data_IF_742369465933
#
_entry.id   IF_742369465933
#
_cell.length_a   1.000
_cell.length_b   1.000
_cell.length_c   1.000
_cell.angle_alpha   90.00
_cell.angle_beta   90.00
_cell.angle_gamma   90.00
#
_symmetry.space_group_name_H-M   'P 1'
#
loop_
_entity.id
_entity.type
_entity.pdbx_description
1 polymer ?
#
# COMPACT_ATOMS: atom_id res chain seq x y z
N UNK A 1 10.54 -17.37 8.31
CA UNK A 1 8.82 -16.84 8.43
C UNK A 1 8.24 -17.59 7.26
N UNK A 2 7.19 -18.39 8.06
CA UNK A 2 6.45 -19.37 7.34
C UNK A 2 4.87 -18.12 6.71
N UNK A 3 5.26 -17.14 6.61
CA UNK A 3 4.30 -16.21 6.27
C UNK A 3 3.70 -16.48 4.46
N UNK A 4 2.36 -16.09 4.67
CA UNK A 4 2.16 -16.29 3.50
C UNK A 4 0.99 -15.56 2.94
N UNK A 5 0.69 -14.77 1.56
CA UNK A 5 0.07 -13.67 1.10
C UNK A 5 -0.52 -14.79 -0.50
N UNK A 6 -2.04 -14.51 -0.24
CA UNK A 6 -2.66 -15.18 -0.80
C UNK A 6 -4.06 -13.95 -1.64
N UNK A 7 -4.22 -13.48 -3.00
CA UNK A 7 -5.36 -12.64 -3.52
C UNK A 7 -6.15 -13.71 -3.75
N UNK A 8 -7.61 -13.56 -3.32
CA UNK A 8 -8.66 -13.90 -4.21
C UNK A 8 -9.97 -13.10 -3.84
N UNK A 9 -10.40 -13.56 -5.23
CA UNK A 9 -11.77 -12.92 -5.25
C UNK A 9 -12.99 -13.16 -5.01
N UNK A 10 -13.91 -12.41 -4.26
CA UNK A 10 -15.58 -12.74 -4.20
C UNK A 10 -16.08 -11.73 -4.46
N UNK A 11 -16.91 -12.20 -5.39
CA UNK A 11 -18.25 -11.00 -6.10
C UNK A 11 -17.32 -10.43 -7.26
N UNK A 12 -17.57 -8.96 -6.83
CA UNK A 12 -16.67 -8.01 -8.03
C UNK A 12 -15.70 -7.62 -6.61
N UNK A 13 -15.26 -7.78 -5.71
CA UNK A 13 -14.32 -7.57 -4.34
C UNK A 13 -13.42 -8.20 -4.52
N UNK A 14 -11.74 -7.40 -4.18
CA UNK A 14 -10.23 -8.36 -4.36
C UNK A 14 -10.14 -8.22 -2.89
N UNK A 15 -9.90 -9.49 -2.43
CA UNK A 15 -9.66 -9.63 -0.95
C UNK A 15 -7.67 -10.50 -1.20
N UNK A 16 -7.44 -9.67 -0.14
CA UNK A 16 -5.42 -10.38 0.39
C UNK A 16 -6.01 -11.49 1.95
N UNK A 17 -5.62 -12.63 1.84
CA UNK A 17 -5.24 -13.38 2.69
C UNK A 17 -3.92 -13.05 3.40
N UNK A 18 -3.18 -12.59 4.70
CA UNK A 18 -1.99 -13.09 5.10
C UNK A 18 -2.16 -13.77 6.22
N UNK A 19 -2.10 -15.05 5.66
CA UNK A 19 -1.65 -16.84 6.95
C UNK A 19 0.10 -16.45 7.57
N UNK A 20 0.00 -16.33 8.75
CA UNK A 20 1.17 -16.59 9.68
C UNK A 20 1.34 -17.97 10.04
N UNK A 21 1.69 -19.29 9.95
CA UNK A 21 2.24 -20.26 10.07
C UNK A 21 2.60 -20.20 11.38
N UNK A 22 3.65 -19.24 11.72
CA UNK A 22 4.26 -18.85 13.03
C UNK A 22 3.56 -18.49 14.26
N UNK A 23 2.32 -17.94 14.31
CA UNK A 23 1.34 -17.33 15.19
C UNK A 23 0.18 -17.93 15.03
N UNK A 24 -0.49 -19.11 13.66
CA UNK A 24 -1.76 -19.82 13.69
C UNK A 24 -2.61 -19.18 14.04
N UNK A 25 -2.45 -17.61 13.01
CA UNK A 25 -3.38 -16.93 12.42
C UNK A 25 -3.58 -16.67 10.83
N UNK A 26 -4.13 -16.12 10.46
CA UNK A 26 -5.07 -15.66 9.33
C UNK A 26 -5.49 -14.08 9.18
N UNK A 27 -5.21 -13.14 8.85
CA UNK A 27 -5.95 -12.17 8.70
C UNK A 27 -6.37 -11.66 6.87
N UNK A 28 -7.59 -11.30 7.16
CA UNK A 28 -8.68 -10.71 5.68
C UNK A 28 -8.29 -9.69 5.66
N UNK A 29 -7.95 -9.03 4.51
CA UNK A 29 -8.15 -7.43 3.99
C UNK A 29 -8.53 -7.37 2.28
N UNK A 30 -9.54 -5.92 2.76
CA UNK A 30 -10.30 -5.64 1.27
C UNK A 30 -9.99 -5.21 0.34
N UNK A 31 -8.93 -5.36 -0.13
CA UNK A 31 -7.90 -4.40 -0.51
C UNK A 31 -6.80 -3.60 0.46
N UNK A 32 -5.64 -3.72 -0.14
CA UNK A 32 -4.94 -2.91 0.55
C UNK A 32 -5.64 -0.85 0.44
N UNK A 33 -6.89 -0.84 1.14
CA UNK A 33 -7.64 0.36 1.13
C UNK A 33 -5.86 1.28 2.20
N UNK A 34 -5.43 1.70 1.36
CA UNK A 34 -4.17 2.74 1.49
C UNK A 34 -4.51 3.85 2.71
N UNK A 35 -5.29 3.72 3.86
CA UNK A 35 -5.79 4.72 5.07
C UNK A 35 -4.44 4.98 5.77
N UNK A 36 -3.60 4.04 5.63
CA UNK A 36 -2.19 4.70 6.36
C UNK A 36 -0.88 5.68 5.61
N UNK A 37 -1.70 5.67 4.07
CA UNK A 37 -0.82 6.55 2.97
C UNK A 37 -1.40 7.43 2.57
N UNK A 38 -3.09 7.57 2.95
CA UNK A 38 -4.14 8.72 2.67
C UNK A 38 -4.61 9.09 3.56
N UNK A 39 -4.86 10.45 3.77
CA UNK A 39 -5.47 11.16 4.92
C UNK A 39 -6.88 10.69 4.50
N UNK A 40 -7.74 9.77 5.55
CA UNK A 40 -8.70 9.49 5.42
C UNK A 40 -9.72 10.73 5.34
N UNK A 41 -10.65 11.22 4.61
CA UNK A 41 -11.71 12.48 4.63
C UNK A 41 -12.72 11.95 3.04
N UNK A 42 -13.30 11.37 3.66
CA UNK A 42 -14.36 11.24 2.71
C UNK A 42 -14.55 10.45 0.88
N UNK A 43 -14.97 10.90 0.37
CA UNK A 43 -14.70 10.68 -1.38
C UNK A 43 -13.27 11.22 -1.92
N UNK A 44 -12.16 10.97 -1.27
CA UNK A 44 -10.81 11.34 -1.46
C UNK A 44 -10.38 10.52 -2.28
N UNK A 45 -9.55 10.88 -3.22
CA UNK A 45 -8.78 10.19 -4.27
C UNK A 45 -7.73 9.08 -3.83
N UNK A 46 -7.94 8.21 -4.00
CA UNK A 46 -6.89 6.75 -3.25
C UNK A 46 -6.40 5.80 -4.56
N UNK A 47 -5.07 5.98 -4.40
CA UNK A 47 -4.53 4.81 -5.76
C UNK A 47 -4.09 3.71 -5.30
N UNK A 48 -4.68 2.61 -6.01
CA UNK A 48 -5.10 1.28 -5.20
C UNK A 48 -3.27 0.59 -6.01
N UNK A 49 -2.40 -0.04 -5.36
CA UNK A 49 -1.09 -0.52 -5.68
C UNK A 49 -1.38 -1.43 -6.36
N UNK A 50 -0.55 -1.19 -7.85
CA UNK A 50 -0.93 -2.33 -9.19
C UNK A 50 0.19 -3.53 -8.59
N UNK A 51 0.81 -4.01 -7.40
CA UNK A 51 1.19 -4.90 -6.64
C UNK A 51 0.96 -4.82 -5.48
N UNK A 52 0.36 -6.19 -4.73
CA UNK A 52 0.92 -6.34 -3.37
C UNK A 52 0.95 -7.99 -3.43
N UNK A 53 2.28 -7.77 -2.41
CA UNK A 53 3.10 -8.85 -2.10
C UNK A 53 3.79 -8.79 -0.73
N UNK A 54 4.46 -9.95 -0.61
CA UNK A 54 5.03 -10.15 0.73
C UNK A 54 6.35 -10.28 0.35
N UNK A 55 7.57 -10.11 1.20
CA UNK A 55 9.05 -10.44 1.55
C UNK A 55 9.26 -10.56 3.21
N UNK A 56 10.41 -10.85 3.50
CA UNK A 56 11.05 -10.68 5.38
C UNK A 56 11.04 -9.94 6.11
N UNK A 57 10.72 -8.33 5.33
CA UNK A 57 10.23 -7.36 5.71
C UNK A 57 8.56 -7.15 6.54
N UNK A 58 7.49 -7.93 5.56
CA UNK A 58 6.49 -7.89 5.87
C UNK A 58 5.97 -7.32 4.40
N UNK A 59 4.32 -7.23 4.35
CA UNK A 59 3.62 -6.75 2.99
C UNK A 59 3.95 -5.54 2.62
N UNK A 60 4.04 -5.51 1.30
CA UNK A 60 4.33 -3.86 0.50
C UNK A 60 3.64 -3.90 -0.45
N UNK A 61 2.86 -2.88 -1.10
CA UNK A 61 2.67 -2.62 -2.13
C UNK A 61 3.46 -1.80 -3.03
N UNK A 62 3.14 -1.75 -4.32
CA UNK A 62 3.70 -1.39 -5.61
C UNK A 62 2.89 -0.14 -6.47
N UNK A 63 3.21 0.94 -6.29
CA UNK A 63 2.95 1.57 -7.26
C UNK A 63 3.55 1.64 -8.78
N UNK A 64 3.20 1.76 -9.86
CA UNK A 64 4.14 1.28 -11.07
C UNK A 64 4.47 3.18 -11.71
N UNK A 65 5.47 3.34 -12.68
CA UNK A 65 5.48 4.40 -13.69
C UNK A 65 4.46 5.25 -13.84
N UNK A 66 2.86 4.34 -14.50
CA UNK A 66 2.14 5.31 -14.27
C UNK A 66 1.04 6.30 -13.35
N UNK A 67 0.95 5.66 -12.64
CA UNK A 67 0.34 5.63 -11.58
C UNK A 67 1.05 6.89 -10.64
N UNK A 68 2.45 7.10 -10.13
CA UNK A 68 3.09 8.15 -9.87
C UNK A 68 3.06 9.49 -9.81
N UNK A 69 2.40 9.64 -11.30
CA UNK A 69 2.13 10.98 -11.51
C UNK A 69 1.24 11.49 -10.80
N UNK A 70 0.52 10.64 -10.72
CA UNK A 70 -1.08 11.02 -9.87
C UNK A 70 -0.88 10.86 -8.05
N UNK A 71 0.44 10.03 -7.97
CA UNK A 71 0.55 10.00 -6.09
C UNK A 71 1.12 11.22 -6.12
N UNK A 72 2.16 11.53 -6.91
CA UNK A 72 3.09 13.10 -6.22
C UNK A 72 2.22 13.78 -6.62
N UNK A 73 1.04 14.29 -7.02
CA UNK A 73 -0.05 14.89 -7.15
C UNK A 73 -0.46 15.17 -5.82
N UNK A 74 -0.73 14.05 -4.73
CA UNK A 74 -1.69 13.99 -3.69
C UNK A 74 -0.36 14.02 -2.68
N UNK A 75 0.57 13.59 -2.89
CA UNK A 75 2.03 13.78 -1.81
C UNK A 75 1.94 15.68 -1.69
N UNK A 76 1.92 16.48 -2.83
CA UNK A 76 1.90 18.13 -2.81
C UNK A 76 0.67 18.49 -2.53
N UNK A 77 -0.50 17.88 -2.57
CA UNK A 77 -2.12 18.77 -2.20
C UNK A 77 -1.96 18.09 -0.58
N UNK A 78 -1.26 17.49 0.15
CA UNK A 78 -1.24 17.12 1.53
C UNK A 78 -1.66 16.12 1.85
N UNK A 79 -2.47 15.53 0.66
CA UNK A 79 -3.37 14.10 1.02
C UNK A 79 -3.14 13.13 1.42
N UNK A 80 -1.65 12.67 1.48
CA UNK A 80 -1.43 12.02 2.03
C UNK A 80 -1.18 11.84 3.51
N UNK A 81 -0.65 11.08 4.32
CA UNK A 81 -0.15 11.19 5.95
C UNK A 81 0.96 11.60 5.89
N UNK A 82 1.11 12.67 6.76
CA UNK A 82 2.59 13.37 7.22
C UNK A 82 3.33 12.46 7.92
N UNK A 83 2.70 11.00 8.28
CA UNK A 83 4.40 10.27 9.19
C UNK A 83 4.44 9.10 8.42
N UNK A 84 4.25 9.59 6.70
CA UNK A 84 5.08 8.59 5.76
C UNK A 84 6.45 8.63 5.66
N UNK A 85 6.99 7.51 5.76
CA UNK A 85 8.47 7.93 5.52
C UNK A 85 8.79 8.38 4.61
N UNK A 86 10.30 9.05 4.67
CA UNK A 86 10.50 9.77 3.38
C UNK A 86 9.91 10.74 2.70
N UNK A 87 8.69 11.46 3.57
CA UNK A 87 7.40 12.52 3.06
C UNK A 87 8.29 13.36 2.20
N UNK A 88 9.65 14.60 2.56
CA UNK A 88 10.45 15.29 2.17
C UNK A 88 10.83 15.19 0.62
N UNK A 89 11.48 13.84 0.91
CA UNK A 89 12.03 13.25 -0.55
C UNK A 89 10.66 12.87 -1.15
N UNK A 90 9.14 12.32 -0.94
CA UNK A 90 8.93 12.06 -2.03
C UNK A 90 7.97 13.48 -2.75
N UNK A 91 8.18 14.25 -2.00
CA UNK A 91 7.54 15.80 -2.28
C UNK A 91 8.72 16.40 -3.42
N UNK A 92 9.77 16.00 -3.47
CA UNK A 92 10.85 16.62 -4.66
C UNK A 92 11.15 14.91 -5.27
N UNK A 93 10.32 14.15 -5.93
CA UNK A 93 10.73 13.25 -6.69
C UNK A 93 9.61 13.38 -8.17
N UNK A 94 10.76 13.25 -9.13
CA UNK A 94 9.15 13.33 -10.50
C UNK A 94 8.57 12.55 -10.97
N UNK A 95 8.13 12.72 -11.88
CA UNK A 95 6.97 11.46 -12.44
C UNK A 95 7.90 10.70 -13.31
N UNK A 96 8.84 10.92 -13.55
CA UNK A 96 10.07 9.68 -13.94
C UNK A 96 10.70 8.78 -13.26
N UNK A 97 10.54 9.08 -11.74
CA UNK A 97 10.82 8.05 -10.88
C UNK A 97 10.70 6.81 -11.12
N UNK A 98 11.69 5.84 -10.49
CA UNK A 98 11.22 4.64 -10.24
C UNK A 98 10.11 4.38 -9.74
N UNK A 99 9.51 2.97 -9.53
CA UNK A 99 7.91 2.85 -8.64
C UNK A 99 8.60 2.77 -7.39
N UNK A 100 6.97 3.17 -7.19
CA UNK A 100 7.79 3.36 -5.56
C UNK A 100 6.91 2.05 -4.60
N UNK A 101 7.60 1.69 -3.57
CA UNK A 101 7.31 0.65 -2.58
C UNK A 101 6.70 1.16 -1.50
N UNK A 102 5.81 0.87 -0.93
CA UNK A 102 4.81 1.08 0.90
C UNK A 102 5.33 -0.30 1.56
N UNK A 103 5.88 -0.44 2.58
CA UNK A 103 5.79 -1.49 3.42
C UNK A 103 4.62 -1.09 4.23
N UNK A 104 4.24 -2.19 4.75
CA UNK A 104 2.93 -1.77 5.60
C UNK A 104 3.99 -2.59 7.20
N UNK A 105 3.66 -2.18 8.22
CA UNK A 105 3.72 -2.72 9.44
C UNK A 105 2.70 -3.92 9.47
N UNK A 106 3.18 -4.94 9.62
CA UNK A 106 2.45 -6.02 10.22
C UNK A 106 1.77 -6.06 11.50
N UNK A 107 1.28 -5.48 12.00
CA UNK A 107 0.24 -5.44 13.42
C UNK A 107 0.80 -6.75 14.15
N UNK A 108 1.21 -6.52 14.69
CA UNK A 108 1.37 -7.53 15.99
C UNK A 108 0.07 -8.04 16.73
#
# INVERSE_FOLDING_TARGET
>A
MNDYLFKYQKGYQIYYGLLSASRDSCSIFNGCVDDWVYRAKGDDVHIIPNLITYDEKGVYGCLDMYTISLFLSLVRSGQVNESLDRILELKNLIENSNPLIFYYPVKE
#
